data_IF_383766343390
#
_entry.id   IF_383766343390
#
_cell.length_a   1.000
_cell.length_b   1.000
_cell.length_c   1.000
_cell.angle_alpha   90.00
_cell.angle_beta   90.00
_cell.angle_gamma   90.00
#
_symmetry.space_group_name_H-M   'P 1'
#
loop_
_entity.id
_entity.type
_entity.pdbx_description
1 polymer ?
#
# COMPACT_ATOMS: atom_id res chain seq x y z
N UNK A 1 -6.94 4.42 34.09
CA UNK A 1 -7.28 6.05 33.17
C UNK A 1 -6.96 7.13 33.99
N UNK A 2 -6.43 8.13 33.69
CA UNK A 2 -6.41 9.63 33.90
C UNK A 2 -4.86 9.83 34.34
N UNK A 3 -3.80 8.99 33.92
CA UNK A 3 -2.73 9.31 33.85
C UNK A 3 -2.33 10.38 32.70
N UNK A 4 -1.38 11.30 33.42
CA UNK A 4 -0.75 12.18 32.43
C UNK A 4 0.46 11.43 31.36
N UNK A 5 0.19 11.46 30.23
CA UNK A 5 1.31 11.09 29.27
C UNK A 5 1.71 11.68 28.34
N UNK A 6 2.93 11.97 27.89
CA UNK A 6 3.38 13.05 26.90
C UNK A 6 4.60 12.16 25.57
N UNK A 7 4.14 12.52 24.49
CA UNK A 7 4.95 12.28 23.40
C UNK A 7 5.86 12.97 22.82
N UNK A 8 6.98 12.76 23.04
CA UNK A 8 7.93 13.80 22.38
C UNK A 8 8.38 13.82 20.88
N UNK A 9 7.84 14.95 19.76
CA UNK A 9 7.75 14.74 18.40
C UNK A 9 6.25 14.90 17.66
N UNK A 10 6.35 14.94 16.99
CA UNK A 10 5.37 15.45 15.79
C UNK A 10 4.24 13.92 15.58
N UNK A 11 3.31 13.90 16.21
CA UNK A 11 2.50 12.55 15.30
C UNK A 11 2.13 12.96 14.11
N UNK A 12 1.92 11.52 13.39
CA UNK A 12 1.70 11.41 11.73
C UNK A 12 0.07 11.85 11.97
N UNK A 13 -0.19 11.52 10.57
CA UNK A 13 -1.63 11.94 10.16
C UNK A 13 -2.87 11.20 11.01
N UNK A 14 -3.48 11.78 11.51
CA UNK A 14 -4.99 10.82 12.05
C UNK A 14 -5.95 11.95 10.60
N UNK A 15 -6.89 10.50 11.06
CA UNK A 15 -8.12 11.19 10.43
C UNK A 15 -9.33 10.94 11.29
N UNK A 16 -9.90 11.81 11.82
CA UNK A 16 -10.90 11.85 13.12
C UNK A 16 -12.08 12.60 12.87
N UNK A 17 -12.22 12.80 11.06
CA UNK A 17 -13.57 13.72 10.20
C UNK A 17 -13.91 12.62 9.35
N UNK A 18 -13.51 11.19 9.32
CA UNK A 18 -14.13 10.76 8.34
C UNK A 18 -15.96 10.49 8.82
N UNK A 19 -16.50 9.75 7.52
CA UNK A 19 -18.23 9.43 7.75
C UNK A 19 -17.95 8.26 8.03
N UNK A 20 -19.03 7.51 8.47
CA UNK A 20 -19.46 6.06 8.62
C UNK A 20 -18.89 5.02 8.00
N UNK A 21 -19.54 5.35 6.61
CA UNK A 21 -19.29 5.16 5.30
C UNK A 21 -17.55 4.94 5.41
N UNK A 22 -17.47 6.19 5.48
CA UNK A 22 -15.76 5.93 4.71
C UNK A 22 -14.64 5.40 5.89
N UNK A 23 -15.25 4.88 6.79
CA UNK A 23 -14.74 3.86 7.62
C UNK A 23 -14.78 2.58 7.73
N UNK A 24 -16.17 2.36 7.27
CA UNK A 24 -16.91 0.88 6.75
C UNK A 24 -15.83 0.62 5.43
N UNK A 25 -16.13 1.05 4.17
CA UNK A 25 -14.76 0.90 3.48
C UNK A 25 -13.65 0.79 3.31
N UNK A 26 -12.94 1.72 4.38
CA UNK A 26 -11.86 1.83 4.97
C UNK A 26 -11.58 0.33 5.20
N UNK A 27 -12.07 0.02 6.54
CA UNK A 27 -11.98 -1.61 7.40
C UNK A 27 -12.18 -2.74 6.25
N UNK A 28 -13.30 -2.69 5.32
CA UNK A 28 -14.09 -4.05 4.78
C UNK A 28 -13.01 -4.01 3.48
N UNK A 29 -12.49 -3.02 2.79
CA UNK A 29 -11.67 -3.45 0.98
C UNK A 29 -10.82 -2.82 1.66
N UNK A 30 -10.15 -1.64 1.66
CA UNK A 30 -8.98 -0.92 1.78
C UNK A 30 -7.66 -1.53 2.33
N UNK A 31 -8.02 -1.75 3.74
CA UNK A 31 -7.14 -2.25 5.03
C UNK A 31 -6.56 -3.89 4.86
N UNK A 32 -7.92 -4.84 4.42
CA UNK A 32 -7.48 -6.03 4.07
C UNK A 32 -6.60 -6.24 2.70
N UNK A 33 -6.97 -5.23 1.85
CA UNK A 33 -6.02 -5.99 0.56
C UNK A 33 -4.59 -4.78 0.87
N UNK A 34 -4.38 -4.34 1.22
CA UNK A 34 -3.10 -3.73 1.81
C UNK A 34 -2.45 -4.32 2.57
N UNK A 35 -3.00 -4.84 3.56
CA UNK A 35 -2.39 -6.15 4.74
C UNK A 35 -1.96 -7.06 3.84
N UNK A 36 -2.85 -7.55 2.92
CA UNK A 36 -2.45 -8.99 2.57
C UNK A 36 -1.07 -8.38 1.21
N UNK A 37 -1.03 -7.49 0.63
CA UNK A 37 0.39 -7.44 0.09
C UNK A 37 1.38 -7.15 0.74
N UNK A 38 1.43 -6.36 1.78
CA UNK A 38 2.51 -6.54 2.64
C UNK A 38 2.75 -7.89 3.53
N UNK A 39 1.70 -8.09 3.76
CA UNK A 39 2.21 -9.39 4.40
C UNK A 39 3.01 -10.91 3.75
N UNK A 40 2.65 -10.79 2.43
CA UNK A 40 2.96 -11.38 0.98
C UNK A 40 4.52 -11.04 0.65
N UNK A 41 4.63 -9.90 0.84
CA UNK A 41 5.95 -9.24 0.83
C UNK A 41 6.82 -9.62 2.19
N UNK A 42 6.44 -9.09 3.30
CA UNK A 42 7.46 -9.87 3.78
C UNK A 42 7.63 -11.46 4.66
N UNK A 43 6.79 -12.35 3.76
CA UNK A 43 6.61 -13.91 4.07
C UNK A 43 7.79 -13.67 3.37
N UNK A 44 8.32 -13.28 2.37
CA UNK A 44 9.52 -13.94 1.33
C UNK A 44 10.86 -13.22 1.63
N UNK A 45 10.79 -12.19 2.03
CA UNK A 45 11.88 -10.85 2.82
C UNK A 45 12.01 -11.61 4.17
N UNK A 46 11.16 -11.95 5.20
CA UNK A 46 11.52 -12.65 6.25
C UNK A 46 12.36 -14.07 5.68
N UNK A 47 11.63 -14.69 5.32
CA UNK A 47 11.96 -15.92 5.03
C UNK A 47 13.90 -15.92 4.77
N UNK A 48 14.37 -15.19 3.66
CA UNK A 48 15.03 -15.01 3.13
C UNK A 48 15.98 -14.29 4.63
N UNK A 49 15.76 -14.06 4.72
CA UNK A 49 16.41 -13.55 6.58
C UNK A 49 16.87 -14.12 7.14
N UNK A 50 16.52 -14.80 7.17
CA UNK A 50 16.20 -15.79 8.65
C UNK A 50 17.20 -17.07 7.74
N UNK A 51 17.54 -17.22 6.39
CA UNK A 51 18.70 -18.10 6.15
C UNK A 51 20.01 -17.32 5.99
N UNK A 52 20.08 -16.30 5.87
CA UNK A 52 21.54 -15.63 5.66
C UNK A 52 21.81 -14.18 6.43
N UNK A 53 22.34 -14.14 7.19
CA UNK A 53 23.23 -12.94 8.21
C UNK A 53 23.25 -11.77 6.73
N UNK A 54 23.73 -12.21 5.95
CA UNK A 54 24.58 -10.61 4.49
C UNK A 54 23.02 -10.35 4.41
N UNK A 55 21.90 -11.94 4.09
CA UNK A 55 20.68 -11.13 3.43
C UNK A 55 20.21 -10.27 4.51
N UNK A 56 20.13 -10.56 5.73
CA UNK A 56 19.85 -9.93 7.26
C UNK A 56 19.82 -8.30 7.26
N UNK A 57 21.01 -8.33 7.15
CA UNK A 57 22.06 -6.91 7.17
C UNK A 57 21.36 -6.28 5.77
N UNK A 58 21.39 -6.51 4.82
CA UNK A 58 21.27 -6.19 3.19
C UNK A 58 19.27 -5.79 3.31
N UNK A 59 18.74 -6.52 3.71
CA UNK A 59 16.89 -6.15 3.61
C UNK A 59 16.44 -5.76 5.14
N UNK A 60 17.37 -5.40 6.30
CA UNK A 60 16.74 -4.72 7.41
C UNK A 60 16.13 -3.80 7.87
N UNK A 61 16.44 -2.53 6.68
CA UNK A 61 16.18 -1.65 6.65
C UNK A 61 14.61 -1.39 5.85
N UNK A 62 14.65 -2.34 4.78
CA UNK A 62 13.97 -2.24 3.56
C UNK A 62 12.47 -3.17 4.42
N UNK A 63 12.77 -4.42 5.17
CA UNK A 63 11.98 -5.51 5.90
C UNK A 63 11.09 -4.45 6.98
N UNK A 64 11.96 -3.37 7.69
CA UNK A 64 11.60 -2.14 8.76
C UNK A 64 10.28 -1.39 8.38
N UNK A 65 10.53 -0.86 6.89
CA UNK A 65 9.52 -0.05 6.10
C UNK A 65 8.28 -0.13 5.73
N UNK A 66 8.41 -2.06 5.35
CA UNK A 66 7.49 -2.41 5.10
C UNK A 66 6.19 -2.95 6.07
N UNK A 67 7.42 -3.46 7.19
CA UNK A 67 6.14 -3.75 8.76
C UNK A 67 6.15 -2.58 9.38
N UNK A 68 6.61 -1.61 9.31
CA UNK A 68 6.26 -0.42 9.99
C UNK A 68 4.44 -0.37 9.62
N UNK A 69 4.06 -0.17 8.25
CA UNK A 69 3.10 0.06 8.09
C UNK A 69 2.07 -0.85 8.21
N UNK A 70 2.47 -2.54 7.88
CA UNK A 70 2.03 -3.66 8.13
C UNK A 70 1.36 -3.71 10.03
N UNK A 71 2.03 -3.58 10.77
CA UNK A 71 2.03 -3.52 11.96
C UNK A 71 0.58 -2.41 12.68
N UNK A 72 1.44 -1.10 11.50
CA UNK A 72 -0.22 -0.09 12.18
C UNK A 72 -1.36 -0.56 11.39
N UNK A 73 -1.32 -0.82 10.48
CA UNK A 73 -3.02 -1.58 9.12
C UNK A 73 -3.67 -2.67 10.55
N UNK A 74 -2.35 -3.62 10.89
CA UNK A 74 -3.63 -4.23 11.56
C UNK A 74 -3.85 -3.91 12.71
N UNK A 75 -3.05 -3.43 13.60
CA UNK A 75 -3.63 -2.54 14.91
C UNK A 75 -5.03 -1.68 14.55
N UNK A 76 -4.62 -0.67 13.24
CA UNK A 76 -5.87 0.10 13.28
C UNK A 76 -6.97 -0.86 12.79
N UNK A 77 -7.03 -1.83 12.06
CA UNK A 77 -8.02 -2.91 11.86
C UNK A 77 -8.77 -3.43 13.23
N UNK A 78 -7.66 -4.28 13.90
CA UNK A 78 -8.21 -4.44 15.34
C UNK A 78 -8.89 -3.57 16.67
N UNK A 79 -8.44 -2.09 16.11
CA UNK A 79 -8.85 -1.29 17.08
C UNK A 79 -9.87 -0.62 16.77
N UNK A 80 -10.31 -0.15 15.08
CA UNK A 80 -11.76 0.11 14.92
C UNK A 80 -13.01 -0.79 15.16
N UNK A 81 -12.34 -2.34 14.38
CA UNK A 81 -13.71 -3.69 14.99
C UNK A 81 -14.15 -3.57 16.79
N UNK A 82 -13.00 -3.43 17.00
CA UNK A 82 -13.33 -3.43 18.78
C UNK A 82 -14.02 -2.57 19.53
N UNK A 83 -13.52 -1.50 19.21
CA UNK A 83 -14.51 -0.36 19.21
C UNK A 83 -15.79 0.20 18.67
N UNK A 84 -15.97 -0.16 17.78
CA UNK A 84 -17.14 -0.49 16.93
C UNK A 84 -17.00 0.84 16.43
N UNK A 85 -16.10 1.48 15.54
CA UNK A 85 -15.87 2.28 14.88
C UNK A 85 -17.19 3.12 14.05
N UNK A 86 -17.26 2.30 13.48
CA UNK A 86 -18.26 2.30 12.13
C UNK A 86 -20.02 2.90 12.89
N UNK A 87 -20.30 1.91 13.94
CA UNK A 87 -21.33 2.50 14.79
C UNK A 87 -21.64 3.64 15.20
N UNK A 88 -20.37 3.80 15.85
CA UNK A 88 -20.08 4.83 16.64
C UNK A 88 -20.32 6.53 15.80
N UNK A 89 -19.48 6.59 14.85
CA UNK A 89 -19.76 7.49 13.65
C UNK A 89 -21.49 7.39 13.18
N UNK A 90 -22.09 6.26 13.08
CA UNK A 90 -23.04 6.31 12.47
C UNK A 90 -24.24 7.04 13.80
N UNK A 91 -24.17 6.56 14.54
CA UNK A 91 -24.91 7.43 16.09
C UNK A 91 -24.78 8.80 16.04
N UNK A 92 -23.60 9.01 15.80
CA UNK A 92 -23.11 10.62 15.27
C UNK A 92 -23.81 11.05 14.54
N UNK A 93 -23.99 10.83 13.62
CA UNK A 93 -24.34 11.41 12.10
C UNK A 93 -26.06 11.28 12.13
N UNK A 94 -26.27 10.50 12.63
CA UNK A 94 -27.85 10.20 13.70
C UNK A 94 -28.42 11.64 14.09
N UNK A 95 -27.42 11.74 15.19
CA UNK A 95 -27.83 12.51 16.12
C UNK A 95 -27.46 14.01 15.97
N UNK A 96 -26.44 14.13 14.80
CA UNK A 96 -26.22 15.34 14.31
C UNK A 96 -27.30 16.03 13.11
N UNK A 97 -28.06 14.78 12.51
CA UNK A 97 -29.25 14.67 11.84
C UNK A 97 -30.53 15.42 12.59
N UNK A 98 -30.58 14.94 13.48
CA UNK A 98 -31.99 14.65 14.31
C UNK A 98 -31.81 15.95 15.38
N UNK A 99 -30.72 16.39 15.44
CA UNK A 99 -30.60 17.22 16.38
C UNK A 99 -30.71 18.62 15.80
N UNK A 100 -31.10 18.65 13.95
CA UNK A 100 -31.39 20.00 13.21
C UNK A 100 -30.37 20.72 13.49
N UNK A 101 -29.26 19.99 13.53
CA UNK A 101 -28.00 20.73 12.96
C UNK A 101 -27.30 20.20 11.75
N UNK A 102 -27.82 19.00 11.21
CA UNK A 102 -27.43 18.46 10.02
C UNK A 102 -28.24 18.34 9.15
N UNK A 103 -27.78 18.02 8.05
CA UNK A 103 -28.48 17.94 6.16
C UNK A 103 -28.78 16.24 5.93
N UNK A 104 -29.63 15.62 6.11
CA UNK A 104 -29.45 14.15 5.43
C UNK A 104 -29.77 13.71 4.35
N UNK A 105 -29.67 14.98 3.51
CA UNK A 105 -29.50 14.83 2.17
C UNK A 105 -27.87 14.65 1.65
N UNK A 106 -27.51 15.88 2.25
CA UNK A 106 -25.74 16.04 2.28
C UNK A 106 -25.02 14.95 2.42
N UNK A 107 -26.02 14.19 3.58
CA UNK A 107 -25.10 13.02 4.40
C UNK A 107 -24.90 11.97 3.46
N UNK A 108 -26.11 11.75 2.82
CA UNK A 108 -26.28 10.43 1.40
C UNK A 108 -26.09 10.72 0.69
N UNK A 109 -25.65 12.17 0.07
CA UNK A 109 -24.67 12.53 -0.91
C UNK A 109 -23.24 12.02 -0.92
N UNK A 110 -22.94 12.31 0.49
CA UNK A 110 -21.31 12.11 0.87
C UNK A 110 -21.04 10.46 0.62
N UNK A 111 -22.43 9.47 1.29
CA UNK A 111 -22.22 7.96 1.34
C UNK A 111 -21.80 7.81 -0.36
N UNK A 112 -22.90 8.63 -1.08
CA UNK A 112 -22.97 7.99 -2.62
C UNK A 112 -21.50 8.20 -2.85
N UNK A 113 -21.03 9.30 -2.97
CA UNK A 113 -19.26 9.95 -3.10
C UNK A 113 -18.28 8.59 -2.76
N UNK A 114 -18.05 8.48 -1.27
CA UNK A 114 -17.15 7.44 -0.63
C UNK A 114 -17.56 5.87 -1.46
N UNK A 115 -18.45 5.53 -1.73
CA UNK A 115 -18.70 4.25 -2.41
C UNK A 115 -18.30 4.66 -3.81
N UNK A 116 -18.41 5.79 -4.59
CA UNK A 116 -17.92 5.71 -5.96
C UNK A 116 -16.76 6.06 -6.10
N UNK A 117 -16.04 6.33 -5.06
CA UNK A 117 -14.57 6.67 -5.04
C UNK A 117 -13.75 5.55 -4.56
N UNK A 118 -14.09 4.83 -4.08
CA UNK A 118 -13.46 3.59 -3.15
C UNK A 118 -12.92 2.66 -4.44
N UNK A 119 -13.26 2.11 -5.97
CA UNK A 119 -12.38 1.50 -6.50
C UNK A 119 -11.31 2.21 -7.50
N UNK A 120 -11.30 3.23 -7.27
CA UNK A 120 -10.29 4.46 -7.84
C UNK A 120 -9.03 4.40 -6.40
N UNK A 121 -9.87 4.24 -5.52
CA UNK A 121 -8.85 4.74 -4.03
C UNK A 121 -8.02 2.95 -4.09
N UNK A 122 -9.09 1.83 -4.10
CA UNK A 122 -7.93 0.44 -4.01
C UNK A 122 -7.39 0.61 -5.59
N UNK A 123 -7.69 0.74 -6.56
CA UNK A 123 -6.83 0.89 -7.87
C UNK A 123 -5.12 1.77 -7.26
N UNK A 124 -5.09 3.08 -6.63
CA UNK A 124 -4.46 3.53 -6.37
C UNK A 124 -3.29 2.96 -5.40
N UNK A 125 -4.29 2.90 -4.09
CA UNK A 125 -3.55 1.99 -2.69
C UNK A 125 -3.06 0.94 -3.62
N UNK A 126 -3.61 0.09 -3.96
CA UNK A 126 -2.61 -1.18 -4.69
C UNK A 126 -1.41 -1.15 -5.64
N UNK A 127 -1.43 0.06 -6.51
CA UNK A 127 -0.40 0.62 -7.40
C UNK A 127 0.73 1.18 -6.14
N UNK A 128 0.07 1.67 -5.27
CA UNK A 128 1.09 2.28 -4.13
C UNK A 128 1.94 0.91 -3.49
N UNK A 129 1.21 -0.13 -3.24
CA UNK A 129 1.61 -1.18 -2.44
C UNK A 129 2.64 -2.04 -3.48
N UNK A 130 2.26 -2.36 -4.53
CA UNK A 130 2.98 -3.23 -5.96
C UNK A 130 4.26 -2.08 -6.29
N UNK A 131 4.48 -1.06 -6.73
CA UNK A 131 5.22 -0.25 -7.04
C UNK A 131 6.33 0.40 -6.27
N UNK A 132 5.46 0.91 -5.02
CA UNK A 132 6.67 1.39 -4.09
C UNK A 132 7.50 0.88 -3.24
N UNK A 133 6.32 -0.33 -2.97
CA UNK A 133 6.53 -1.50 -1.63
C UNK A 133 6.51 -2.76 -1.67
N UNK A 134 6.44 -2.81 -3.06
CA UNK A 134 6.70 -4.59 -3.87
C UNK A 134 7.82 -4.30 -4.48
N UNK A 135 8.11 -5.26 -5.45
CA UNK A 135 9.59 -5.58 -6.50
C UNK A 135 10.31 -4.08 -6.76
N UNK A 136 11.87 -4.49 -6.55
CA UNK A 136 12.87 -2.87 -6.32
C UNK A 136 13.17 -3.06 -7.66
N UNK A 137 13.17 -3.94 -8.70
CA UNK A 137 13.59 -3.50 -9.77
C UNK A 137 12.21 -3.21 -10.61
N UNK A 138 11.65 -2.70 -10.75
CA UNK A 138 10.50 -1.87 -11.46
C UNK A 138 10.55 -0.73 -11.09
N UNK A 139 10.58 -0.29 -9.97
CA UNK A 139 10.86 1.00 -9.23
C UNK A 139 12.28 1.24 -9.88
N UNK A 140 13.76 0.32 -9.68
CA UNK A 140 14.66 1.32 -10.37
C UNK A 140 14.76 1.40 -12.39
N UNK A 141 13.84 0.16 -12.49
CA UNK A 141 13.72 0.45 -14.47
C UNK A 141 13.45 1.53 -14.37
N UNK A 142 11.94 2.09 -13.86
CA UNK A 142 11.48 3.01 -14.40
C UNK A 142 11.89 4.43 -14.44
N UNK A 143 13.73 4.76 -13.64
CA UNK A 143 14.09 5.92 -13.73
C UNK A 143 15.12 5.74 -15.47
N UNK A 144 14.94 4.72 -15.82
CA UNK A 144 15.66 4.93 -17.23
C UNK A 144 15.05 5.36 -18.21
N UNK A 145 13.05 5.49 -18.14
CA UNK A 145 12.75 6.28 -19.18
C UNK A 145 12.87 7.71 -18.76
N UNK A 146 13.53 8.11 -17.98
CA UNK A 146 13.37 9.58 -17.13
C UNK A 146 14.72 9.51 -17.83
N UNK A 147 15.76 9.03 -18.37
CA UNK A 147 16.85 9.23 -18.88
C UNK A 147 17.24 9.64 -20.15
N UNK A 148 16.51 8.50 -21.06
CA UNK A 148 16.25 8.25 -22.11
C UNK A 148 15.66 9.61 -22.57
N UNK A 149 14.83 10.39 -21.49
CA UNK A 149 14.31 11.93 -22.40
C UNK A 149 15.07 13.05 -21.72
N UNK A 150 15.56 12.66 -21.13
CA UNK A 150 16.82 14.18 -20.27
C UNK A 150 17.54 14.76 -21.34
N UNK A 151 17.59 15.79 -21.54
CA UNK A 151 18.01 16.77 -22.03
C UNK A 151 20.02 16.66 -21.20
N UNK A 152 20.19 16.57 -20.67
CA UNK A 152 21.63 16.40 -19.92
C UNK A 152 21.87 14.79 -19.56
N UNK A 153 21.78 14.20 -20.96
CA UNK A 153 22.02 12.52 -20.80
C UNK A 153 23.28 12.00 -20.47
N UNK A 154 24.41 12.82 -20.63
CA UNK A 154 25.61 12.03 -20.03
C UNK A 154 25.65 12.49 -18.48
N UNK A 155 25.15 13.59 -17.96
CA UNK A 155 25.20 13.76 -16.56
C UNK A 155 24.34 12.98 -16.06
N UNK A 156 23.40 13.06 -16.03
CA UNK A 156 22.43 11.90 -15.67
C UNK A 156 22.44 10.12 -15.88
N UNK A 157 23.01 9.85 -16.64
CA UNK A 157 23.62 8.62 -17.01
C UNK A 157 24.73 8.36 -16.17
N UNK A 158 26.02 9.02 -15.92
CA UNK A 158 26.93 9.05 -14.96
C UNK A 158 26.48 8.78 -13.70
N UNK A 159 25.65 9.46 -13.06
CA UNK A 159 24.35 9.41 -11.93
C UNK A 159 24.46 8.33 -11.66
N UNK A 160 23.57 7.90 -12.21
CA UNK A 160 22.61 6.48 -13.06
C UNK A 160 23.94 5.16 -12.64
N UNK A 161 24.79 5.78 -13.44
CA UNK A 161 25.88 4.32 -13.44
C UNK A 161 26.48 4.42 -11.75
N UNK A 162 26.49 5.45 -11.08
CA UNK A 162 27.08 4.98 -9.89
C UNK A 162 26.42 5.05 -8.59
N UNK A 163 25.04 5.11 -8.96
CA UNK A 163 23.49 4.37 -8.44
C UNK A 163 23.58 3.49 -8.55
N UNK A 164 24.01 2.98 -9.84
CA UNK A 164 23.78 1.22 -9.89
C UNK A 164 24.60 -0.37 -9.11
N UNK A 165 25.93 0.72 -8.90
CA UNK A 165 26.69 -0.41 -7.75
C UNK A 165 25.73 -0.18 -6.06
N UNK A 166 25.32 0.63 -6.29
CA UNK A 166 24.75 0.84 -4.65
C UNK A 166 23.35 -0.36 -4.29
N UNK A 167 22.62 0.11 -5.54
CA UNK A 167 21.60 -0.80 -5.74
C UNK A 167 21.93 -1.95 -5.92
N UNK A 168 22.68 -2.82 -6.90
CA UNK A 168 22.76 -4.11 -6.91
C UNK A 168 23.46 -4.94 -5.52
N UNK A 169 24.32 -3.89 -4.97
CA UNK A 169 24.74 -4.23 -3.44
C UNK A 169 23.92 -4.34 -2.30
N UNK A 170 23.18 -4.08 -2.54
CA UNK A 170 21.77 -4.46 -1.96
C UNK A 170 20.12 -4.96 -2.27
N UNK A 171 20.35 -5.47 -3.50
CA UNK A 171 19.34 -6.15 -4.28
C UNK A 171 19.40 -7.17 -4.54
N UNK A 172 18.90 -8.37 -4.25
CA UNK A 172 18.76 -9.90 -4.25
C UNK A 172 17.55 -9.97 -5.33
N UNK A 173 17.88 -10.67 -6.03
CA UNK A 173 17.07 -10.98 -7.78
C UNK A 173 15.85 -11.82 -7.04
N UNK A 174 16.84 -12.89 -6.18
CA UNK A 174 15.30 -14.29 -5.43
C UNK A 174 14.59 -13.34 -5.23
N UNK A 175 14.66 -12.68 -4.10
CA UNK A 175 13.79 -11.88 -3.36
C UNK A 175 12.92 -11.30 -4.12
N UNK A 176 13.40 -10.34 -5.06
CA UNK A 176 12.45 -9.63 -5.89
C UNK A 176 11.69 -9.93 -6.74
N UNK A 177 11.97 -11.22 -6.97
CA UNK A 177 10.92 -12.31 -7.91
C UNK A 177 10.12 -13.21 -7.11
N UNK A 178 10.06 -13.91 -6.34
CA UNK A 178 9.48 -13.87 -5.19
C UNK A 178 8.54 -12.94 -4.84
N UNK A 179 8.91 -12.05 -4.71
CA UNK A 179 7.73 -10.78 -4.41
C UNK A 179 7.03 -10.30 -5.18
N UNK A 180 7.40 -10.40 -6.12
CA UNK A 180 6.92 -9.73 -7.69
C UNK A 180 5.61 -11.24 -8.02
N UNK A 181 5.81 -11.97 -7.96
CA UNK A 181 5.14 -13.33 -8.16
C UNK A 181 4.08 -13.41 -7.25
N UNK A 182 4.37 -13.29 -5.97
CA UNK A 182 3.29 -13.30 -4.86
C UNK A 182 2.60 -11.69 -5.09
N UNK A 183 2.55 -10.77 -5.18
CA UNK A 183 1.93 -9.89 -5.81
C UNK A 183 1.17 -9.50 -6.75
N UNK A 184 2.02 -9.61 -7.70
CA UNK A 184 0.58 -9.98 -9.21
C UNK A 184 -0.40 -10.37 -8.80
N UNK A 185 -0.72 -11.58 -8.69
CA UNK A 185 -2.36 -12.39 -8.50
C UNK A 185 -3.20 -11.62 -7.38
N UNK A 186 -2.48 -10.79 -6.30
CA UNK A 186 -2.89 -10.26 -5.37
C UNK A 186 -3.77 -8.41 -6.07
N UNK A 187 -3.07 -8.53 -6.81
CA UNK A 187 -2.57 -6.58 -7.40
C UNK A 187 -4.26 -6.96 -8.15
N UNK A 188 -4.19 -8.12 -9.12
CA UNK A 188 -5.66 -8.55 -9.96
C UNK A 188 -6.57 -8.57 -8.85
N UNK A 189 -6.76 -9.37 -8.09
CA UNK A 189 -7.76 -9.59 -7.13
C UNK A 189 -8.57 -8.54 -6.89
N UNK A 190 -7.76 -7.88 -6.69
CA UNK A 190 -8.40 -6.13 -6.07
C UNK A 190 -8.46 -4.96 -6.54
N UNK A 191 -7.76 -5.24 -7.85
CA UNK A 191 -8.11 -4.08 -8.71
C UNK A 191 -8.94 -4.32 -9.83
N UNK A 192 -10.07 -3.40 -9.91
CA UNK A 192 -10.72 -4.17 -10.88
C UNK A 192 -10.35 -4.21 -11.96
N UNK A 193 -11.18 -4.70 -13.13
CA UNK A 193 -10.27 -5.11 -14.41
C UNK A 193 -10.08 -3.89 -15.42
N UNK A 194 -11.27 -3.37 -15.10
CA UNK A 194 -11.09 -1.95 -16.29
C UNK A 194 -10.18 -0.80 -15.89
N UNK A 195 -9.39 -0.86 -14.87
CA UNK A 195 -8.54 -0.25 -14.20
C UNK A 195 -6.95 -0.61 -14.09
N UNK A 196 -7.04 -1.92 -14.33
CA UNK A 196 -5.19 -2.57 -15.13
C UNK A 196 -5.57 -2.05 -16.19
N UNK A 197 -3.70 -1.93 -16.25
CA UNK A 197 -3.02 -1.52 -17.42
C UNK A 197 -3.01 -2.19 -18.72
N UNK A 198 -3.25 -1.97 -19.90
CA UNK A 198 -3.23 -3.26 -20.53
C UNK A 198 -1.90 -4.10 -20.69
N UNK A 199 -0.77 -3.61 -20.71
CA UNK A 199 0.50 -4.09 -20.43
C UNK A 199 0.46 -5.01 -18.81
N UNK A 200 -0.18 -5.06 -17.91
CA UNK A 200 -0.11 -6.21 -16.63
C UNK A 200 -1.28 -6.81 -17.48
N UNK A 201 -2.41 -6.52 -18.37
CA UNK A 201 -3.69 -7.58 -18.56
C UNK A 201 -3.01 -8.38 -19.70
N UNK A 202 -1.78 -7.74 -20.66
CA UNK A 202 -1.69 -8.50 -21.29
C UNK A 202 -0.33 -9.33 -21.04
N UNK A 203 0.37 -9.34 -19.75
CA UNK A 203 1.41 -9.81 -19.23
C UNK A 203 0.80 -10.81 -18.69
N UNK A 204 -0.34 -11.00 -17.97
CA UNK A 204 -1.37 -12.03 -17.02
C UNK A 204 -2.01 -12.94 -17.84
N UNK A 205 -2.41 -12.26 -19.04
CA UNK A 205 -2.84 -13.40 -19.97
C UNK A 205 -2.46 -14.04 -21.12
N UNK A 206 -0.65 -13.73 -20.79
CA UNK A 206 0.15 -14.31 -21.92
C UNK A 206 0.91 -15.58 -21.07
N UNK A 207 0.88 -15.57 -19.75
CA UNK A 207 1.64 -16.37 -19.18
C UNK A 207 0.96 -17.41 -18.62
N UNK A 208 1.18 -18.62 -17.98
CA UNK A 208 0.00 -19.44 -17.34
C UNK A 208 -0.05 -19.31 -15.65
N UNK A 209 0.83 -18.59 -15.09
CA UNK A 209 1.24 -18.03 -13.75
C UNK A 209 2.19 -17.02 -13.14
N UNK A 210 1.81 -16.77 -12.22
CA UNK A 210 2.70 -14.92 -11.79
C UNK A 210 4.48 -15.82 -11.70
N UNK A 211 4.46 -16.85 -11.20
CA UNK A 211 5.72 -18.01 -11.33
C UNK A 211 6.32 -17.67 -12.55
N UNK A 212 6.21 -17.95 -13.40
CA UNK A 212 6.45 -18.39 -14.88
C UNK A 212 6.85 -16.55 -15.31
N UNK A 213 6.21 -15.70 -14.84
CA UNK A 213 6.43 -14.08 -15.26
C UNK A 213 8.05 -13.81 -14.86
N UNK A 214 8.78 -14.57 -14.00
CA UNK A 214 10.01 -14.16 -13.37
C UNK A 214 11.05 -15.26 -13.93
#
# INVERSE_FOLDING_TARGET
ENDFTMVFGFPGRTSQYLTSKAVENYIAKLLPARIEMRKNSLRHIDAAMAMDEATYIKYASKQSRISNAYKKWIGQDLGLRKKEAVKKKLNLEKDWVTKGKGNRALLDELFKLENKKVEAQMAYNMFVEFYYYGPEMMRWATGFNKLAKSKEFDKEAKKKLKNMQNFFKNYDVNIDKKVFASLVPIYVKHVKKGMLSKELTDLVNKYPSSEAMV
#
